data_IF_410934155155
#
_entry.id   IF_410934155155
#
_cell.length_a   1.000
_cell.length_b   1.000
_cell.length_c   1.000
_cell.angle_alpha   90.00
_cell.angle_beta   90.00
_cell.angle_gamma   90.00
#
_symmetry.space_group_name_H-M   'P 1'
#
loop_
_entity.id
_entity.type
_entity.pdbx_description
1 polymer ?
#
# COMPACT_ATOMS: atom_id res chain seq x y z
N UNK A 1 -10.06 17.95 -9.60
CA UNK A 1 -9.28 17.95 -8.59
C UNK A 1 -8.03 16.33 -8.87
N UNK A 2 -6.66 16.60 -9.39
CA UNK A 2 -5.74 15.24 -9.16
C UNK A 2 -5.93 14.70 -7.89
N UNK A 3 -5.65 12.82 -7.68
CA UNK A 3 -5.21 12.08 -7.14
C UNK A 3 -4.02 12.58 -6.73
N UNK A 4 -3.98 13.03 -5.05
CA UNK A 4 -2.84 12.82 -4.40
C UNK A 4 -1.72 11.92 -4.47
N UNK A 5 -0.43 12.20 -4.72
CA UNK A 5 0.40 11.00 -5.27
C UNK A 5 1.34 11.75 -4.47
N UNK A 6 2.16 10.52 -3.48
CA UNK A 6 3.44 10.88 -2.52
C UNK A 6 4.60 10.20 -3.11
N UNK A 7 5.54 10.65 -3.20
CA UNK A 7 6.57 9.95 -3.56
C UNK A 7 7.39 9.09 -2.25
N UNK A 8 7.06 7.85 -1.57
CA UNK A 8 7.16 7.54 -0.63
C UNK A 8 8.62 6.76 -0.94
N UNK A 9 8.86 6.54 -2.05
CA UNK A 9 10.28 6.35 -2.02
C UNK A 9 11.44 6.99 -2.08
N UNK A 10 11.12 8.31 -2.54
CA UNK A 10 12.33 9.48 -2.04
C UNK A 10 12.13 9.77 -0.65
N UNK A 11 11.15 10.01 -0.09
CA UNK A 11 11.20 9.85 1.37
C UNK A 11 11.72 9.08 2.23
N UNK A 12 11.79 7.78 2.11
CA UNK A 12 11.97 6.95 2.96
C UNK A 12 13.66 6.66 2.41
N UNK A 13 14.02 6.61 1.18
CA UNK A 13 15.44 6.67 0.65
C UNK A 13 15.90 7.51 1.63
N UNK A 14 15.78 9.10 1.49
CA UNK A 14 16.56 9.97 2.31
C UNK A 14 16.07 9.60 4.17
N UNK A 15 15.63 9.03 4.50
CA UNK A 15 15.68 8.80 5.63
C UNK A 15 16.50 7.46 5.73
N UNK A 16 17.27 6.50 5.34
CA UNK A 16 17.60 5.23 4.89
C UNK A 16 19.40 5.86 4.90
N UNK A 17 19.33 6.98 4.09
CA UNK A 17 20.57 7.86 3.99
C UNK A 17 21.27 7.91 5.31
N UNK A 18 20.74 9.01 5.65
CA UNK A 18 20.75 9.60 7.02
C UNK A 18 20.93 8.80 8.17
N UNK A 19 20.56 7.16 8.25
CA UNK A 19 20.96 6.23 8.92
C UNK A 19 22.59 5.48 8.84
N UNK A 20 22.90 5.65 7.21
CA UNK A 20 24.04 5.03 6.90
C UNK A 20 23.94 3.35 6.81
N UNK A 21 24.71 3.30 5.69
CA UNK A 21 24.94 2.05 5.61
C UNK A 21 25.17 0.42 6.61
N UNK A 22 25.41 0.91 7.36
CA UNK A 22 25.86 -0.32 8.98
C UNK A 22 24.28 -0.45 9.15
N UNK A 23 23.51 0.45 9.79
CA UNK A 23 22.15 1.05 9.79
C UNK A 23 20.82 0.65 9.09
N UNK A 24 21.15 0.74 7.91
CA UNK A 24 20.07 0.13 7.05
C UNK A 24 19.95 -1.05 6.94
N UNK A 25 21.22 -1.99 6.85
CA UNK A 25 21.29 -3.29 6.37
C UNK A 25 20.49 -4.19 7.67
N UNK A 26 19.99 -3.54 8.38
CA UNK A 26 19.17 -3.96 9.43
C UNK A 26 17.83 -3.51 9.33
N UNK A 27 17.80 -3.27 8.73
CA UNK A 27 16.49 -2.57 8.60
C UNK A 27 15.75 -3.49 7.28
N UNK A 28 16.38 -3.98 7.01
CA UNK A 28 16.02 -4.93 6.10
C UNK A 28 16.50 -6.52 6.60
N UNK A 29 14.98 -7.61 6.12
CA UNK A 29 15.61 -8.98 6.33
C UNK A 29 16.59 -9.45 5.16
N UNK A 30 16.15 -10.29 4.31
CA UNK A 30 17.74 -11.44 3.67
C UNK A 30 17.43 -10.26 2.69
N UNK A 31 16.90 -10.03 2.07
CA UNK A 31 16.22 -9.88 0.18
C UNK A 31 16.61 -8.68 -0.30
N UNK A 32 16.78 -7.50 0.56
CA UNK A 32 16.53 -6.07 0.41
C UNK A 32 15.66 -5.63 -0.04
N UNK A 33 14.23 -5.97 0.69
CA UNK A 33 12.78 -5.84 -0.53
C UNK A 33 12.21 -5.93 1.19
N UNK A 34 12.26 -6.78 1.51
CA UNK A 34 11.18 -6.77 3.11
C UNK A 34 12.26 -6.67 4.43
N UNK A 35 11.45 -5.67 4.67
CA UNK A 35 12.03 -4.66 5.98
C UNK A 35 11.47 -5.58 7.16
N UNK A 36 12.33 -5.38 8.19
CA UNK A 36 12.39 -5.74 9.57
C UNK A 36 11.23 -4.54 10.24
N UNK A 37 10.99 -5.37 11.40
CA UNK A 37 10.19 -4.09 12.10
C UNK A 37 10.60 -2.90 12.13
N UNK A 38 11.94 -2.38 12.56
CA UNK A 38 12.50 -0.97 12.47
C UNK A 38 12.49 -0.74 11.11
N UNK A 39 12.59 -1.14 9.70
CA UNK A 39 12.32 -0.65 8.76
C UNK A 39 11.33 -0.02 8.63
N UNK A 40 10.25 -1.24 8.53
CA UNK A 40 8.55 -1.29 8.50
C UNK A 40 8.54 0.12 9.39
N UNK A 41 9.08 0.56 10.51
CA UNK A 41 8.35 1.62 11.19
C UNK A 41 8.96 3.13 10.28
N UNK A 42 10.26 2.92 9.52
CA UNK A 42 10.73 4.35 9.04
C UNK A 42 10.26 4.07 7.91
N UNK A 43 9.45 3.12 6.89
CA UNK A 43 8.36 3.23 5.94
C UNK A 43 7.27 4.11 6.35
N UNK A 44 6.99 3.56 7.72
CA UNK A 44 5.51 3.95 8.11
C UNK A 44 5.39 5.85 8.42
N UNK A 45 6.77 5.82 9.05
CA UNK A 45 6.85 7.58 9.55
C UNK A 45 7.22 8.36 8.14
N UNK A 46 8.12 7.58 7.14
CA UNK A 46 7.90 8.26 5.88
C UNK A 46 6.45 8.42 4.90
N UNK A 47 5.47 7.74 5.18
CA UNK A 47 4.22 7.93 4.83
C UNK A 47 3.42 9.10 5.40
N UNK A 48 3.73 8.97 6.93
CA UNK A 48 3.01 10.05 7.27
C UNK A 48 3.38 11.49 6.99
N UNK A 49 4.87 11.72 7.14
CA UNK A 49 5.01 12.11 6.48
C UNK A 49 5.24 13.23 5.31
N UNK A 50 4.92 12.57 4.48
CA UNK A 50 4.35 12.36 3.32
C UNK A 50 2.93 12.52 3.25
N UNK A 51 1.83 12.55 3.63
CA UNK A 51 1.17 13.13 4.25
C UNK A 51 1.17 14.25 4.94
N UNK A 52 1.80 14.70 6.00
CA UNK A 52 1.94 15.86 6.72
C UNK A 52 2.12 17.23 5.19
N UNK A 53 3.08 16.62 4.25
CA UNK A 53 3.62 17.36 3.74
C UNK A 53 2.71 18.31 2.57
N UNK A 54 1.80 16.94 2.72
CA UNK A 54 0.94 17.24 1.25
C UNK A 54 -0.05 18.45 1.02
N UNK A 55 -0.39 19.70 0.56
CA UNK A 55 -0.75 20.43 0.89
C UNK A 55 -2.27 20.58 0.17
N UNK A 56 -3.01 20.52 1.47
CA UNK A 56 -4.99 20.66 1.31
C UNK A 56 -5.04 18.96 1.27
N UNK A 57 -4.25 18.28 2.01
CA UNK A 57 -4.65 17.04 1.99
C UNK A 57 -5.53 16.34 3.58
N UNK A 58 -6.79 16.40 3.77
CA UNK A 58 -7.64 16.57 4.79
C UNK A 58 -7.00 15.48 5.77
N UNK A 59 -6.15 14.22 5.08
CA UNK A 59 -5.88 12.82 6.04
C UNK A 59 -4.94 13.58 7.16
N UNK A 60 -3.95 14.72 6.67
CA UNK A 60 -3.19 15.36 7.54
C UNK A 60 -4.00 15.63 8.80
N UNK A 61 -4.77 15.68 9.27
CA UNK A 61 -6.01 16.13 10.19
C UNK A 61 -5.68 14.78 11.62
N UNK A 62 -5.86 14.07 10.53
CA UNK A 62 -5.90 12.45 11.39
C UNK A 62 -4.88 12.13 12.05
N UNK A 63 -3.48 12.65 11.95
CA UNK A 63 -2.16 11.94 12.65
C UNK A 63 -2.56 12.65 13.81
N UNK A 64 -1.11 12.14 14.30
CA UNK A 64 -1.14 11.74 15.92
C UNK A 64 0.38 13.62 15.44
N UNK A 65 -0.01 14.17 16.45
CA UNK A 65 1.36 15.32 16.78
C UNK A 65 2.32 14.29 16.87
N UNK A 66 3.77 15.14 16.22
CA UNK A 66 5.30 14.61 16.27
C UNK A 66 5.64 13.56 17.81
N UNK A 67 4.69 13.84 18.35
CA UNK A 67 4.83 12.69 20.01
C UNK A 67 4.60 11.67 20.22
N UNK A 68 5.63 10.78 20.17
CA UNK A 68 5.08 9.53 20.83
C UNK A 68 4.15 9.02 21.49
N UNK A 69 2.89 8.50 21.05
CA UNK A 69 1.91 7.85 21.68
C UNK A 69 1.88 6.18 21.12
N UNK A 70 1.77 4.85 21.40
CA UNK A 70 2.09 3.41 20.93
C UNK A 70 0.20 3.54 21.09
N UNK A 71 -0.46 3.53 19.95
CA UNK A 71 -1.79 2.79 20.00
C UNK A 71 -1.41 1.75 18.19
N UNK A 72 -2.28 0.78 18.84
CA UNK A 72 -2.47 -0.34 17.66
C UNK A 72 -3.61 0.10 17.12
N UNK A 73 -3.18 -0.60 15.69
CA UNK A 73 -5.09 -0.17 14.58
C UNK A 73 -5.71 -0.65 15.10
N UNK A 74 -7.26 -0.22 14.25
CA UNK A 74 -8.15 -0.88 15.27
C UNK A 74 -9.62 -0.58 13.96
N UNK A 75 -10.32 -1.31 13.58
CA UNK A 75 -11.42 -1.97 12.64
C UNK A 75 -12.18 -0.53 13.34
N UNK A 76 -13.27 -0.20 12.33
CA UNK A 76 -13.82 1.17 12.16
C UNK A 76 -15.26 0.86 13.14
N UNK A 77 -15.13 1.85 13.64
CA UNK A 77 -15.67 2.42 14.57
C UNK A 77 -17.10 3.29 14.07
N UNK A 78 -18.16 3.86 15.18
CA UNK A 78 -19.12 4.71 14.66
C UNK A 78 -18.60 6.15 14.45
N UNK A 79 -19.02 6.62 13.10
CA UNK A 79 -18.70 8.41 12.69
C UNK A 79 -17.91 8.81 12.57
N UNK A 80 -16.64 7.55 12.28
CA UNK A 80 -14.93 8.00 12.04
C UNK A 80 -14.80 7.42 10.72
N UNK A 81 -14.02 8.00 9.84
CA UNK A 81 -13.32 7.36 8.62
C UNK A 81 -12.21 6.17 8.60
N UNK A 82 -12.28 5.64 7.82
CA UNK A 82 -11.27 4.21 7.66
C UNK A 82 -10.08 4.90 7.01
N UNK A 83 -8.60 5.03 7.43
CA UNK A 83 -8.08 4.94 6.21
C UNK A 83 -7.83 3.08 6.53
N UNK A 84 -7.71 2.49 5.03
CA UNK A 84 -7.47 1.20 4.52
C UNK A 84 -6.27 1.63 3.88
N UNK A 85 -5.36 0.32 4.18
CA UNK A 85 -3.69 0.26 3.14
C UNK A 85 -4.41 -1.17 2.60
N UNK A 86 -3.96 -0.83 0.91
CA UNK A 86 -3.60 -1.76 0.22
C UNK A 86 -2.30 -2.02 -0.53
N UNK A 87 -1.78 -3.26 -0.94
CA UNK A 87 -0.69 -3.41 -1.59
C UNK A 87 -0.04 -4.78 -1.41
N UNK A 88 1.20 -4.76 -1.59
CA UNK A 88 1.82 -6.41 -1.01
C UNK A 88 2.44 -6.35 0.29
N UNK A 89 3.65 -7.29 -0.27
CA UNK A 89 4.28 -7.97 0.99
C UNK A 89 5.31 -6.40 1.90
N UNK A 90 5.58 -5.39 1.40
CA UNK A 90 6.19 -4.87 1.86
C UNK A 90 5.13 -3.44 2.42
N UNK A 91 3.55 -3.37 2.07
CA UNK A 91 3.07 -2.97 3.01
C UNK A 91 2.37 -3.52 4.14
N UNK A 92 2.12 -5.26 3.71
CA UNK A 92 0.94 -6.15 4.64
C UNK A 92 2.05 -7.50 5.63
N UNK A 93 2.28 -7.67 5.56
CA UNK A 93 2.85 -8.33 6.75
C UNK A 93 2.23 -8.12 8.18
N UNK A 94 2.44 -9.28 8.95
CA UNK A 94 1.52 -9.41 10.70
C UNK A 94 2.54 -8.92 11.33
N UNK A 95 2.22 -8.59 12.38
CA UNK A 95 3.33 -8.05 13.27
C UNK A 95 4.06 -8.91 14.23
N UNK A 96 3.08 -11.00 13.71
CA UNK A 96 3.65 -11.79 14.12
C UNK A 96 4.71 -12.88 13.39
N UNK A 97 5.17 -11.94 12.31
CA UNK A 97 5.88 -12.46 11.04
C UNK A 97 7.02 -13.45 11.81
N UNK A 98 7.05 -14.88 11.50
CA UNK A 98 7.94 -15.85 12.23
C UNK A 98 9.17 -15.66 11.67
N UNK A 99 8.57 -14.60 10.12
CA UNK A 99 10.42 -14.69 9.21
C UNK A 99 10.60 -13.19 9.85
N UNK A 100 10.67 -12.64 10.36
CA UNK A 100 11.11 -11.20 10.52
C UNK A 100 10.99 -10.45 10.11
N UNK A 101 9.56 -10.20 8.74
CA UNK A 101 9.25 -9.76 7.37
C UNK A 101 8.13 -8.75 7.89
N UNK A 102 8.33 -7.32 7.80
CA UNK A 102 7.16 -6.47 8.56
C UNK A 102 7.12 -5.80 6.90
N UNK A 103 5.72 -5.74 6.73
CA UNK A 103 5.17 -4.05 6.25
C UNK A 103 4.93 -3.07 6.48
N UNK A 104 5.08 -2.01 5.89
CA UNK A 104 4.85 -0.52 7.00
C UNK A 104 3.66 -0.42 7.23
N UNK A 105 2.70 -0.82 6.41
CA UNK A 105 1.12 -0.81 7.17
C UNK A 105 0.77 -1.33 7.92
N UNK A 106 1.50 -2.76 8.69
CA UNK A 106 1.76 -3.31 9.76
C UNK A 106 1.68 -2.24 11.29
N UNK A 107 2.75 -1.06 11.00
CA UNK A 107 2.48 -0.05 11.91
C UNK A 107 1.96 1.15 11.88
N UNK A 108 1.84 1.52 10.53
CA UNK A 108 1.05 2.81 10.02
C UNK A 108 -0.16 3.29 11.49
N UNK A 109 -0.89 2.33 11.95
CA UNK A 109 -1.62 2.82 12.59
C UNK A 109 -1.06 3.80 14.12
N UNK A 110 0.10 3.46 14.19
CA UNK A 110 0.99 4.52 15.33
C UNK A 110 1.03 5.70 14.83
N UNK A 111 0.94 5.38 14.14
CA UNK A 111 1.42 7.13 13.19
C UNK A 111 -0.15 8.15 13.72
N UNK A 112 -1.52 7.53 13.72
CA UNK A 112 -2.80 8.28 13.66
C UNK A 112 -3.33 8.20 14.70
N UNK A 113 -4.17 9.40 15.00
CA UNK A 113 -5.02 9.80 16.63
C UNK A 113 -6.12 8.47 16.23
N UNK A 114 -6.11 7.20 16.74
CA UNK A 114 -7.26 6.22 16.49
C UNK A 114 -8.26 6.52 17.72
N UNK A 115 -8.93 7.87 18.21
CA UNK A 115 -9.76 8.40 18.73
C UNK A 115 -10.37 9.63 17.44
N UNK A 116 -9.56 9.61 16.15
CA UNK A 116 -10.12 10.37 15.63
C UNK A 116 -10.29 9.26 14.01
N UNK A 117 -9.69 8.47 13.51
CA UNK A 117 -9.71 7.63 12.62
C UNK A 117 -9.79 6.21 12.95
N UNK A 118 -9.89 5.23 11.98
CA UNK A 118 -9.62 3.59 12.05
C UNK A 118 -8.88 3.69 11.19
N UNK A 119 -7.63 2.52 11.35
CA UNK A 119 -6.90 2.03 10.25
C UNK A 119 -6.97 0.73 10.07
N UNK A 120 -7.21 0.45 8.79
CA UNK A 120 -7.18 -1.51 8.17
C UNK A 120 -6.19 -1.35 7.53
N UNK A 121 -5.19 -2.38 7.58
CA UNK A 121 -4.35 -2.91 6.80
C UNK A 121 -4.69 -4.50 5.97
N UNK A 122 -5.28 -3.84 4.62
CA UNK A 122 -5.68 -4.68 3.35
C UNK A 122 -5.00 -5.44 2.70
N UNK A 123 -3.90 -5.03 2.50
CA UNK A 123 -2.59 -5.46 1.90
C UNK A 123 -2.32 -6.77 1.93
N UNK A 124 -1.65 -7.77 0.92
CA UNK A 124 -1.55 -9.22 1.36
C UNK A 124 0.02 -9.27 0.90
N UNK A 125 0.23 -9.73 0.88
CA UNK A 125 2.30 -10.07 0.93
C UNK A 125 2.09 -11.03 -0.75
N UNK A 126 2.64 -11.08 -1.87
CA UNK A 126 3.01 -11.34 -3.02
C UNK A 126 1.81 -11.05 -3.97
N UNK A 127 1.01 -10.14 -3.99
CA UNK A 127 0.41 -9.30 -4.58
C UNK A 127 0.86 -8.73 -5.70
N UNK A 128 0.47 -8.40 -6.76
CA UNK A 128 0.32 -7.53 -7.48
C UNK A 128 -0.99 -7.01 -7.87
N UNK A 129 -1.16 -5.33 -8.48
CA UNK A 129 -2.33 -5.12 -8.46
C UNK A 129 -3.01 -5.69 -9.38
N UNK A 130 -2.82 -6.58 -10.15
CA UNK A 130 -3.53 -7.32 -10.86
C UNK A 130 -4.31 -8.23 -9.78
N UNK A 131 -3.38 -8.90 -9.28
CA UNK A 131 -3.76 -10.29 -8.19
C UNK A 131 -4.54 -9.99 -7.25
N UNK A 132 -4.32 -8.53 -6.78
CA UNK A 132 -5.30 -7.90 -5.19
C UNK A 132 -6.43 -8.19 -5.80
N UNK A 133 -7.05 -7.35 -7.54
CA UNK A 133 -8.50 -7.36 -8.10
C UNK A 133 -8.93 -8.76 -8.20
N UNK A 134 -8.03 -9.68 -8.92
CA UNK A 134 -8.55 -11.02 -9.55
C UNK A 134 -8.98 -11.97 -8.21
N UNK A 135 -8.18 -12.06 -7.12
CA UNK A 135 -8.75 -12.93 -6.20
C UNK A 135 -9.78 -12.16 -5.05
N UNK A 136 -10.26 -11.13 -5.54
CA UNK A 136 -11.46 -9.96 -4.95
C UNK A 136 -11.14 -9.60 -3.78
N UNK A 137 -9.87 -9.60 -3.62
CA UNK A 137 -9.41 -8.60 -2.33
C UNK A 137 -9.57 -7.06 -2.46
N UNK A 138 -10.02 -6.44 -3.78
CA UNK A 138 -10.16 -5.66 -3.35
C UNK A 138 -11.82 -5.32 -3.19
N UNK A 139 -12.58 -6.34 -4.18
CA UNK A 139 -14.58 -6.27 -3.49
C UNK A 139 -14.39 -5.98 -2.06
N UNK A 140 -13.16 -6.65 -1.09
CA UNK A 140 -14.09 -6.75 0.04
C UNK A 140 -13.24 -5.10 1.08
N UNK A 141 -12.27 -4.66 -0.01
CA UNK A 141 -12.45 -3.10 0.61
C UNK A 141 -13.28 -2.30 -0.16
N UNK A 142 -13.57 -2.40 -1.22
CA UNK A 142 -14.82 -1.89 -1.90
C UNK A 142 -15.56 -1.54 -1.67
N UNK A 143 -16.65 -2.42 -0.93
CA UNK A 143 -17.65 -2.86 -0.47
C UNK A 143 -17.43 -2.26 1.45
N UNK A 144 -16.75 -2.55 2.03
CA UNK A 144 -16.18 -1.42 2.93
C UNK A 144 -16.04 -0.11 2.95
N UNK A 145 -16.09 0.58 1.75
CA UNK A 145 -15.65 1.72 1.61
C UNK A 145 -16.64 2.83 2.08
N UNK A 146 -17.09 3.92 2.76
CA UNK A 146 -18.04 5.01 2.55
C UNK A 146 -17.37 6.12 2.77
N UNK A 147 -18.02 7.61 2.19
CA UNK A 147 -17.84 8.58 1.83
C UNK A 147 -17.07 9.22 3.17
N UNK A 148 -15.95 9.65 2.51
CA UNK A 148 -15.02 10.52 3.43
C UNK A 148 -13.80 9.45 4.06
N UNK A 149 -13.92 8.38 3.54
CA UNK A 149 -12.63 7.16 3.81
C UNK A 149 -11.67 7.70 3.11
N UNK A 150 -10.57 7.18 3.42
CA UNK A 150 -8.73 6.95 2.40
C UNK A 150 -8.61 5.45 2.34
N UNK A 151 -7.98 5.58 1.14
CA UNK A 151 -6.92 4.23 0.49
C UNK A 151 -5.99 5.04 0.16
N UNK A 152 -4.69 4.33 1.12
CA UNK A 152 -3.39 4.30 0.02
C UNK A 152 -2.89 3.16 -0.44
N UNK A 153 -2.54 3.68 -1.61
CA UNK A 153 -2.47 2.35 -2.33
C UNK A 153 -0.78 2.13 -2.89
N UNK A 154 -0.02 1.30 -2.45
CA UNK A 154 1.20 0.94 -2.96
C UNK A 154 1.26 -0.40 -3.78
N UNK A 155 1.61 -0.76 -5.12
CA UNK A 155 1.84 -1.87 -5.19
C UNK A 155 3.66 -1.60 -6.32
N UNK A 156 4.09 -2.56 -7.24
CA UNK A 156 5.40 -2.71 -7.59
C UNK A 156 6.05 -3.78 -7.76
N UNK A 157 6.03 -4.49 -6.57
CA UNK A 157 7.37 -5.30 -6.25
C UNK A 157 6.71 -6.62 -6.66
N UNK A 158 5.47 -6.74 -6.83
CA UNK A 158 5.23 -8.28 -7.46
C UNK A 158 4.59 -8.28 -9.16
N UNK A 159 4.59 -6.56 -9.78
CA UNK A 159 3.94 -6.24 -10.73
C UNK A 159 5.05 -6.30 -12.23
N UNK A 160 6.28 -6.50 -12.08
CA UNK A 160 6.48 -7.19 -13.16
C UNK A 160 6.95 -8.62 -13.25
N UNK A 161 7.71 -9.02 -14.40
CA UNK A 161 8.20 -10.19 -14.47
C UNK A 161 7.01 -11.41 -14.96
N UNK A 162 6.88 -12.46 -14.77
CA UNK A 162 6.01 -13.90 -15.34
C UNK A 162 3.96 -13.30 -15.45
N UNK A 163 3.54 -13.12 -16.58
CA UNK A 163 2.41 -12.65 -16.74
C UNK A 163 1.02 -14.08 -16.27
N UNK A 164 1.89 -14.67 -17.24
CA UNK A 164 1.22 -16.50 -17.32
C UNK A 164 1.37 -17.80 -17.08
N UNK A 165 3.17 -17.59 -16.68
CA UNK A 165 3.56 -18.86 -16.36
C UNK A 165 4.11 -19.03 -15.03
N UNK A 166 4.50 -19.73 -13.96
CA UNK A 166 5.37 -19.70 -12.79
C UNK A 166 4.10 -19.26 -11.97
N UNK A 167 4.80 -18.02 -11.24
CA UNK A 167 4.21 -17.01 -10.09
C UNK A 167 2.52 -16.03 -10.96
N UNK A 168 2.69 -16.00 -12.17
CA UNK A 168 1.51 -14.93 -13.03
C UNK A 168 1.17 -14.38 -12.21
N UNK A 169 1.94 -13.40 -11.67
CA UNK A 169 1.35 -12.42 -11.16
C UNK A 169 1.20 -10.99 -12.02
N UNK A 170 2.37 -10.73 -12.53
CA UNK A 170 2.76 -9.17 -13.57
C UNK A 170 1.69 -8.98 -14.67
N UNK A 171 1.35 -7.83 -14.49
CA UNK A 171 0.46 -7.56 -15.62
C UNK A 171 1.54 -6.25 -16.96
N UNK A 172 0.60 -6.16 -17.38
CA UNK A 172 1.38 -5.06 -18.94
C UNK A 172 2.35 -4.06 -18.33
N UNK A 173 3.33 -3.69 -18.77
CA UNK A 173 3.99 -2.51 -18.37
C UNK A 173 3.23 -1.44 -19.28
N UNK A 174 3.49 0.13 -18.62
CA UNK A 174 2.86 0.68 -19.05
C UNK A 174 1.94 1.62 -17.95
N UNK A 175 1.33 2.83 -18.83
CA UNK A 175 0.41 3.74 -18.22
C UNK A 175 -1.22 3.99 -18.93
N UNK A 176 -1.03 3.13 -20.05
CA UNK A 176 -1.97 3.50 -20.78
C UNK A 176 -3.18 2.23 -20.47
N UNK A 177 -4.20 1.85 -21.44
CA UNK A 177 -5.60 1.42 -21.47
C UNK A 177 -5.14 -0.09 -22.05
N UNK A 178 -4.06 -0.09 -22.98
CA UNK A 178 -3.56 -1.31 -23.49
C UNK A 178 -3.99 -2.88 -22.66
N UNK A 179 -4.60 -3.61 -23.15
CA UNK A 179 -4.53 -5.20 -22.85
C UNK A 179 -4.36 -6.44 -24.08
N UNK A 180 -3.94 -7.45 -23.40
CA UNK A 180 -3.63 -8.70 -24.38
C UNK A 180 -4.06 -9.68 -23.46
N UNK A 181 -4.65 -10.43 -24.31
CA UNK A 181 -5.13 -11.95 -23.88
C UNK A 181 -3.93 -12.48 -23.81
N UNK A 182 -4.09 -13.98 -22.54
CA UNK A 182 -3.22 -14.55 -21.90
C UNK A 182 -3.55 -16.06 -21.71
N UNK A 183 -3.24 -16.79 -22.13
CA UNK A 183 -3.65 -18.45 -21.44
C UNK A 183 -2.93 -18.88 -20.05
N UNK A 184 -3.48 -18.60 -19.20
CA UNK A 184 -2.95 -18.56 -17.84
C UNK A 184 -2.96 -20.01 -17.66
N UNK A 185 -1.09 -20.43 -17.74
CA UNK A 185 -0.82 -21.88 -17.04
C UNK A 185 -1.58 -22.98 -16.27
N UNK A 186 -1.64 -22.00 -15.26
CA UNK A 186 -2.15 -22.64 -13.75
C UNK A 186 -3.43 -23.51 -14.09
N UNK A 187 -4.25 -22.41 -15.33
CA UNK A 187 -5.77 -22.66 -14.69
C UNK A 187 -6.72 -23.07 -16.34
N UNK A 188 -5.20 -23.10 -17.02
CA UNK A 188 -5.35 -23.26 -18.43
C UNK A 188 -7.00 -22.92 -19.30
N UNK A 189 -7.12 -21.17 -18.88
CA UNK A 189 -8.09 -20.63 -18.81
C UNK A 189 -7.53 -19.13 -19.41
N UNK A 190 -8.09 -18.91 -20.52
CA UNK A 190 -7.77 -17.51 -21.18
C UNK A 190 -8.28 -16.10 -19.96
N UNK A 191 -7.48 -15.22 -19.87
CA UNK A 191 -7.51 -14.27 -19.42
C UNK A 191 -7.37 -12.69 -20.40
N UNK A 192 -8.03 -11.53 -19.81
CA UNK A 192 -7.31 -10.42 -20.40
C UNK A 192 -6.57 -9.83 -19.52
N UNK A 193 -5.49 -9.11 -19.52
CA UNK A 193 -4.53 -8.70 -18.71
C UNK A 193 -4.28 -7.06 -18.89
N UNK A 194 -4.44 -5.97 -18.52
CA UNK A 194 -4.19 -4.75 -18.68
C UNK A 194 -3.04 -4.35 -18.31
N UNK A 195 -2.41 -2.93 -18.60
CA UNK A 195 -1.12 -2.26 -18.13
C UNK A 195 -1.74 -2.07 -16.29
N UNK A 196 -0.19 -2.20 -15.78
CA UNK A 196 0.30 -1.50 -14.13
C UNK A 196 -0.82 0.23 -14.16
N UNK A 197 -0.68 0.42 -15.07
CA UNK A 197 -1.64 2.04 -15.12
C UNK A 197 -3.00 1.76 -15.04
N UNK A 198 -3.58 0.95 -15.86
CA UNK A 198 -4.71 0.66 -15.82
C UNK A 198 -5.54 0.08 -14.48
N UNK A 199 -4.96 -0.95 -13.83
CA UNK A 199 -5.28 -1.29 -12.59
C UNK A 199 -5.06 -0.10 -11.16
N UNK A 200 -3.77 0.53 -11.54
CA UNK A 200 -4.10 1.95 -10.20
C UNK A 200 -4.87 3.10 -10.82
N UNK A 201 -5.81 2.94 -11.75
CA UNK A 201 -6.75 3.80 -12.16
C UNK A 201 -8.19 3.59 -11.98
N UNK A 202 -8.40 1.87 -12.12
CA UNK A 202 -9.15 1.10 -11.02
C UNK A 202 -9.59 1.52 -10.01
N UNK A 203 -8.51 1.16 -9.11
CA UNK A 203 -8.43 1.58 -7.47
C UNK A 203 -8.84 2.93 -7.11
N UNK A 204 -7.96 3.72 -8.09
CA UNK A 204 -8.53 4.86 -7.92
C UNK A 204 -9.80 5.43 -8.44
N UNK A 205 -10.57 5.46 -9.62
CA UNK A 205 -11.92 5.62 -9.66
C UNK A 205 -13.24 4.98 -8.69
N UNK A 206 -12.67 3.96 -8.56
CA UNK A 206 -13.47 2.96 -7.75
C UNK A 206 -13.51 3.66 -6.37
N UNK A 207 -12.58 4.34 -5.43
CA UNK A 207 -12.32 5.02 -4.50
C UNK A 207 -12.96 6.20 -4.84
N UNK A 208 -12.97 6.77 -5.49
CA UNK A 208 -13.99 8.03 -5.77
C UNK A 208 -15.14 7.92 -6.15
N UNK A 209 -15.87 6.65 -6.76
CA UNK A 209 -17.15 6.54 -6.81
C UNK A 209 -17.89 6.58 -5.37
N UNK A 210 -16.80 5.66 -4.68
CA UNK A 210 -18.05 5.82 -2.97
C UNK A 210 -17.42 6.91 -2.02
N UNK A 211 -17.14 8.09 -2.83
CA UNK A 211 -16.62 9.51 -2.12
C UNK A 211 -15.89 9.21 -1.17
N UNK A 212 -14.73 8.33 -1.51
CA UNK A 212 -13.34 8.38 -0.88
C UNK A 212 -11.96 8.79 -1.15
N UNK A 213 -11.27 8.99 -0.95
CA UNK A 213 -10.30 10.03 -1.26
C UNK A 213 -9.26 8.54 -1.33
N UNK A 214 -8.43 8.73 -2.36
CA UNK A 214 -7.56 7.84 -2.72
C UNK A 214 -5.82 8.58 -3.08
N UNK A 215 -5.24 7.84 -2.45
CA UNK A 215 -3.57 8.12 -2.24
C UNK A 215 -2.64 7.32 -2.45
N UNK A 216 -2.18 7.71 -4.36
CA UNK A 216 -1.18 6.58 -4.64
C UNK A 216 0.02 6.99 -3.97
N UNK A 217 0.66 5.91 -3.45
CA UNK A 217 2.14 6.13 -2.93
C UNK A 217 3.25 5.52 -3.84
N UNK A 218 4.27 5.98 -4.25
CA UNK A 218 5.73 5.03 -4.97
C UNK A 218 5.90 3.75 -3.82
N UNK A 219 6.26 3.08 -4.46
CA UNK A 219 6.72 1.83 -4.14
C UNK A 219 8.50 1.82 -3.03
N UNK A 220 8.40 1.61 -1.84
CA UNK A 220 9.10 1.57 -1.06
C UNK A 220 10.74 1.00 -2.07
N UNK A 221 12.24 1.71 -1.33
CA UNK A 221 13.18 1.14 -2.27
C UNK A 221 13.69 -0.34 -1.83
#
# INVERSE_FOLDING_TARGET
QGVPFIDLNDISARKFEKFGKNKVKYMFYIDRIHTSAFGAKVNAESAADGIRAYEGLELANYLKPIEKDTVTGSSRKDGRPVLFTIGDSTVRNEDKDKNGMWGWGSVIADEFNLNKISVENRAMAGRSARTFLDEGRWDKVYNALQPGDFVLIQFGHNDAGDINVGKARAELRGSGDESKVFLMEKTSKYQVIYTFGWYLRKFIMDVQEKGAIPIVLSHTP
#
